data_IF_472530132976
#
_entry.id   IF_472530132976
#
_cell.length_a   1.000
_cell.length_b   1.000
_cell.length_c   1.000
_cell.angle_alpha   90.00
_cell.angle_beta   90.00
_cell.angle_gamma   90.00
#
_symmetry.space_group_name_H-M   'P 1'
#
loop_
_entity.id
_entity.type
_entity.pdbx_description
1 polymer ?
#
# COMPACT_ATOMS: atom_id res chain seq x y z
N UNK A 1 -15.18 -5.46 -19.57
CA UNK A 1 -14.05 -6.05 -18.14
C UNK A 1 -14.65 -5.74 -16.81
N UNK A 2 -14.58 -6.81 -15.85
CA UNK A 2 -15.19 -6.10 -14.76
C UNK A 2 -15.05 -4.70 -14.35
N UNK A 3 -15.96 -3.96 -13.15
CA UNK A 3 -15.69 -2.87 -13.45
C UNK A 3 -14.61 -2.19 -11.85
N UNK A 4 -14.72 -3.28 -11.19
CA UNK A 4 -13.57 -3.63 -9.62
C UNK A 4 -13.49 -5.13 -9.83
N UNK A 5 -12.05 -5.26 -8.79
CA UNK A 5 -11.98 -6.51 -8.43
C UNK A 5 -12.06 -6.83 -7.14
N UNK A 6 -12.05 -6.02 -6.13
CA UNK A 6 -12.82 -6.47 -4.68
C UNK A 6 -14.29 -6.13 -4.88
N UNK A 7 -14.65 -7.59 -4.16
CA UNK A 7 -16.02 -7.43 -4.01
C UNK A 7 -16.30 -6.34 -2.92
N UNK A 8 -17.43 -6.19 -2.52
CA UNK A 8 -18.25 -5.22 -1.67
C UNK A 8 -17.79 -5.83 -0.13
N UNK A 9 -18.30 -7.21 0.09
CA UNK A 9 -18.43 -7.85 0.86
C UNK A 9 -16.27 -7.78 1.66
N UNK A 10 -15.52 -7.75 0.92
CA UNK A 10 -14.36 -7.43 1.10
C UNK A 10 -13.62 -6.24 1.81
N UNK A 11 -14.74 -5.30 1.45
CA UNK A 11 -13.69 -4.00 1.30
C UNK A 11 -15.15 -3.13 2.20
N UNK A 12 -16.19 -2.63 2.09
CA UNK A 12 -17.12 -2.27 2.78
C UNK A 12 -16.47 -2.11 4.51
N UNK A 13 -17.13 -0.41 4.54
CA UNK A 13 -16.81 0.13 6.11
C UNK A 13 -17.97 -1.17 6.84
N UNK A 14 -17.03 -1.44 7.95
CA UNK A 14 -17.63 -2.13 8.70
C UNK A 14 -16.85 -3.59 8.95
N UNK A 15 -16.77 -3.79 7.58
CA UNK A 15 -15.67 -5.39 7.10
C UNK A 15 -14.72 -5.55 8.12
N UNK A 16 -14.08 -6.65 9.02
CA UNK A 16 -13.47 -7.20 9.89
C UNK A 16 -12.27 -7.94 9.02
N UNK A 17 -10.89 -7.38 8.77
CA UNK A 17 -10.46 -8.54 8.82
C UNK A 17 -8.96 -8.69 9.66
N UNK A 18 -9.67 -10.20 9.71
CA UNK A 18 -8.33 -10.82 10.73
C UNK A 18 -7.10 -11.12 10.24
N UNK A 19 -6.22 -10.25 10.68
CA UNK A 19 -4.85 -10.41 10.50
C UNK A 19 -3.86 -11.20 11.42
N UNK A 20 -2.39 -11.49 11.42
CA UNK A 20 -1.72 -11.97 12.73
C UNK A 20 -1.66 -11.35 13.91
N UNK A 21 -1.92 -10.30 13.65
CA UNK A 21 -1.96 -9.64 15.38
C UNK A 21 -3.36 -9.21 16.02
N UNK A 22 -4.13 -8.31 15.27
CA UNK A 22 -5.30 -8.07 15.14
C UNK A 22 -5.85 -8.31 14.36
N UNK A 23 -7.65 -7.94 14.84
CA UNK A 23 -8.91 -7.59 14.07
C UNK A 23 -8.90 -6.16 13.36
N UNK A 24 -8.96 -5.70 12.17
CA UNK A 24 -8.62 -4.72 11.56
C UNK A 24 -10.48 -4.31 11.30
N UNK A 25 -10.43 -3.61 11.53
CA UNK A 25 -12.40 -3.05 10.86
C UNK A 25 -12.00 -1.74 9.79
N UNK A 26 -12.21 -2.19 8.92
CA UNK A 26 -12.27 -0.93 7.73
C UNK A 26 -13.03 0.00 8.17
N UNK A 27 -12.68 1.39 7.42
CA UNK A 27 -13.29 2.76 7.99
C UNK A 27 -13.82 3.45 6.42
N UNK A 28 -12.83 3.47 5.71
CA UNK A 28 -12.87 4.40 4.21
C UNK A 28 -11.92 3.65 3.61
N UNK A 29 -12.62 3.55 2.13
CA UNK A 29 -11.77 3.14 0.77
C UNK A 29 -11.02 4.26 0.51
N UNK A 30 -9.65 4.23 0.27
CA UNK A 30 -8.99 5.58 -0.07
C UNK A 30 -8.63 5.59 -1.47
N UNK A 31 -8.35 4.38 -2.22
CA UNK A 31 -7.85 4.54 -3.75
C UNK A 31 -7.62 2.52 -4.09
N UNK A 32 -7.57 3.08 -5.65
CA UNK A 32 -8.10 1.33 -6.02
C UNK A 32 -7.11 1.73 -7.28
N UNK A 33 -6.18 0.71 -7.67
CA UNK A 33 -5.10 0.82 -8.73
C UNK A 33 -5.22 -0.17 -9.62
N UNK A 34 -5.86 -0.59 -10.48
CA UNK A 34 -5.49 -1.56 -11.01
C UNK A 34 -4.17 -1.53 -12.52
N UNK A 35 -3.36 -2.83 -12.22
CA UNK A 35 -2.64 -3.26 -12.77
C UNK A 35 -2.53 -4.29 -14.12
N UNK A 36 -3.71 -4.29 -14.69
CA UNK A 36 -4.17 -5.63 -15.47
C UNK A 36 -3.02 -5.72 -16.74
N UNK A 37 -2.56 -6.53 -17.43
CA UNK A 37 -1.43 -6.76 -18.19
C UNK A 37 -2.06 -7.69 -19.40
N UNK A 38 -1.52 -7.15 -20.39
CA UNK A 38 -2.25 -7.80 -21.81
C UNK A 38 -1.24 -8.86 -22.23
N UNK A 39 -1.58 -9.61 -23.16
CA UNK A 39 -0.77 -11.08 -23.07
C UNK A 39 0.21 -10.95 -24.19
N UNK A 40 0.15 -9.69 -24.60
CA UNK A 40 1.34 -8.95 -25.74
C UNK A 40 2.62 -8.52 -24.80
N UNK A 41 2.12 -7.96 -23.64
CA UNK A 41 3.07 -7.31 -22.55
C UNK A 41 3.61 -8.43 -21.84
N UNK A 42 3.55 -9.14 -21.64
CA UNK A 42 3.58 -10.46 -20.61
C UNK A 42 5.45 -11.25 -21.09
N UNK A 43 5.92 -10.48 -22.31
CA UNK A 43 7.45 -10.95 -23.23
C UNK A 43 8.34 -9.83 -21.87
N UNK A 44 7.45 -9.18 -22.05
CA UNK A 44 8.54 -6.95 -21.21
C UNK A 44 8.25 -7.09 -20.15
N UNK A 45 7.15 -7.66 -18.68
CA UNK A 45 7.25 -7.06 -17.55
C UNK A 45 7.30 -8.72 -17.24
N UNK A 46 7.50 -8.02 -15.91
CA UNK A 46 8.28 -8.65 -14.54
C UNK A 46 6.81 -8.96 -13.58
N UNK A 47 6.37 -7.87 -13.61
CA UNK A 47 5.83 -7.72 -12.52
C UNK A 47 4.16 -8.64 -12.92
N UNK A 48 3.56 -9.09 -12.03
CA UNK A 48 2.22 -10.07 -12.35
C UNK A 48 0.86 -9.20 -12.79
N UNK A 49 -0.02 -9.15 -13.20
CA UNK A 49 -1.38 -8.56 -13.43
C UNK A 49 -2.11 -8.71 -11.74
N UNK A 50 -2.29 -7.38 -11.51
CA UNK A 50 -2.91 -7.58 -9.90
C UNK A 50 -3.80 -6.14 -9.79
N UNK A 51 -4.43 -5.88 -8.96
CA UNK A 51 -4.89 -4.29 -8.66
C UNK A 51 -5.19 -4.53 -7.20
N UNK A 52 -4.98 -3.46 -6.34
CA UNK A 52 -4.33 -2.92 -5.11
C UNK A 52 -5.43 -1.90 -4.88
N UNK A 53 -5.83 -2.23 -3.41
CA UNK A 53 -6.50 -1.11 -2.69
C UNK A 53 -5.86 -0.64 -1.48
N UNK A 54 -6.47 0.83 -1.61
CA UNK A 54 -5.66 0.79 0.19
C UNK A 54 -6.72 1.82 0.53
N UNK A 55 -7.40 1.29 2.32
CA UNK A 55 -8.14 1.51 2.79
C UNK A 55 -7.48 2.30 4.02
N UNK A 56 -8.40 2.97 5.01
CA UNK A 56 -8.02 3.35 6.11
C UNK A 56 -8.83 2.45 7.25
N UNK A 57 -8.30 2.20 7.94
CA UNK A 57 -8.60 1.19 8.72
C UNK A 57 -8.56 1.13 10.55
N UNK A 58 -8.95 0.72 11.48
CA UNK A 58 -8.52 0.59 12.76
C UNK A 58 -8.75 -0.78 13.91
N UNK A 59 -7.93 -0.95 14.75
CA UNK A 59 -8.42 -1.98 15.91
C UNK A 59 -8.30 -0.99 17.10
N UNK A 60 -8.48 -1.93 17.84
CA UNK A 60 -7.90 -2.01 19.83
C UNK A 60 -6.86 -1.93 19.72
N UNK A 61 -6.00 -0.82 20.34
CA UNK A 61 -4.86 -0.63 21.14
C UNK A 61 -4.60 -0.51 22.79
N UNK A 62 -3.44 -0.68 23.01
CA UNK A 62 -3.57 -0.95 24.15
C UNK A 62 -4.01 0.87 25.18
N UNK A 63 -4.01 1.52 24.65
CA UNK A 63 -4.00 3.19 25.23
C UNK A 63 -5.56 3.52 24.25
N UNK A 64 -5.82 2.79 23.39
CA UNK A 64 -7.28 3.35 22.35
C UNK A 64 -7.33 2.82 21.10
N UNK A 65 -7.84 2.81 20.54
CA UNK A 65 -8.11 2.90 18.71
C UNK A 65 -6.71 2.97 18.11
N UNK A 66 -5.98 2.22 17.33
CA UNK A 66 -4.85 2.36 16.59
C UNK A 66 -5.52 2.43 14.98
N UNK A 67 -5.34 3.88 14.32
CA UNK A 67 -5.07 3.75 12.80
C UNK A 67 -4.42 3.24 11.88
N UNK A 68 -4.63 2.90 10.87
CA UNK A 68 -3.93 2.24 9.76
C UNK A 68 -4.59 2.09 8.38
N UNK A 69 -3.27 2.38 7.56
CA UNK A 69 -3.53 1.95 6.29
C UNK A 69 -3.33 0.63 5.93
N UNK A 70 -4.16 0.36 5.61
CA UNK A 70 -4.19 -0.89 4.81
C UNK A 70 -4.13 -1.31 3.13
N UNK A 71 -3.41 -1.47 2.29
CA UNK A 71 -3.39 -2.17 1.41
C UNK A 71 -3.39 -3.95 1.16
N UNK A 72 -4.75 -3.82 0.17
CA UNK A 72 -4.47 -5.25 0.05
C UNK A 72 -4.26 -5.55 -1.59
N UNK A 73 -3.18 -6.43 -1.89
CA UNK A 73 -2.83 -6.43 -3.44
C UNK A 73 -3.19 -7.90 -3.62
N UNK A 74 -3.71 -7.70 -4.57
CA UNK A 74 -4.56 -8.91 -5.52
C UNK A 74 -4.53 -9.28 -6.48
N UNK A 75 -3.88 -10.56 -7.06
CA UNK A 75 -3.86 -11.23 -8.42
C UNK A 75 -5.25 -11.40 -9.17
N UNK A 76 -5.01 -10.71 -10.46
CA UNK A 76 -6.03 -10.57 -11.14
C UNK A 76 -5.76 -11.70 -12.42
N UNK A 77 -7.06 -11.77 -13.27
CA UNK A 77 -6.21 -12.96 -14.30
C UNK A 77 -5.55 -11.90 -15.42
N UNK A 78 -4.85 -12.10 -16.46
CA UNK A 78 -4.59 -11.56 -17.71
C UNK A 78 -5.65 -10.93 -18.56
N UNK A 79 -5.69 -9.78 -19.28
CA UNK A 79 -6.71 -9.49 -19.89
C UNK A 79 -6.97 -10.47 -20.93
N UNK A 80 -8.11 -10.40 -20.91
CA UNK A 80 -9.12 -11.47 -22.14
C UNK A 80 -8.98 -12.89 -21.96
N UNK A 81 -8.96 -13.28 -20.32
CA UNK A 81 -8.69 -14.20 -20.01
C UNK A 81 -9.82 -14.46 -18.74
N UNK A 82 -10.65 -13.49 -18.11
CA UNK A 82 -11.65 -13.25 -17.51
C UNK A 82 -12.69 -14.19 -16.94
N UNK A 83 -13.02 -14.37 -18.55
CA UNK A 83 -14.04 -15.53 -19.28
C UNK A 83 -13.46 -17.00 -18.87
N UNK A 84 -12.42 -17.16 -18.67
CA UNK A 84 -11.59 -18.30 -19.24
C UNK A 84 -12.43 -19.38 -17.91
N UNK A 85 -12.33 -20.81 -17.83
CA UNK A 85 -12.70 -21.56 -16.46
C UNK A 85 -11.23 -21.28 -15.24
N UNK A 86 -11.91 -21.46 -14.38
CA UNK A 86 -11.02 -21.39 -12.87
C UNK A 86 -9.78 -22.26 -12.89
N UNK A 87 -9.71 -23.00 -13.87
CA UNK A 87 -8.74 -24.10 -13.58
C UNK A 87 -7.52 -23.81 -15.12
N UNK A 88 -8.17 -22.54 -15.93
CA UNK A 88 -7.19 -21.92 -17.08
C UNK A 88 -6.54 -20.98 -16.03
N UNK A 89 -7.20 -19.94 -15.51
CA UNK A 89 -7.17 -18.49 -14.48
C UNK A 89 -5.68 -18.99 -13.68
N UNK A 90 -6.24 -20.23 -12.91
CA UNK A 90 -5.56 -20.64 -11.77
C UNK A 90 -4.19 -20.97 -12.20
N UNK A 91 -3.79 -21.35 -13.42
CA UNK A 91 -2.34 -21.20 -14.08
C UNK A 91 -1.87 -20.10 -14.28
N UNK A 92 -2.24 -18.74 -13.68
CA UNK A 92 -1.58 -17.85 -14.01
C UNK A 92 -1.04 -17.53 -12.80
N UNK A 93 -1.26 -18.27 -11.50
CA UNK A 93 -1.26 -17.75 -10.18
C UNK A 93 0.51 -18.05 -10.22
N UNK A 94 0.56 -17.14 -9.59
CA UNK A 94 2.30 -16.78 -9.21
C UNK A 94 2.60 -16.04 -7.77
N UNK A 95 3.65 -16.25 -7.38
CA UNK A 95 4.74 -15.89 -6.41
C UNK A 95 4.89 -14.71 -6.36
N UNK A 96 4.39 -13.50 -5.12
CA UNK A 96 4.42 -12.23 -5.51
C UNK A 96 5.01 -11.58 -3.97
N UNK A 97 5.76 -10.71 -4.00
CA UNK A 97 6.18 -10.07 -2.26
C UNK A 97 6.20 -8.60 -2.61
N UNK A 98 4.64 -7.53 -2.35
CA UNK A 98 5.30 -6.07 -2.62
C UNK A 98 6.82 -5.74 -2.41
N UNK A 99 7.25 -5.10 -3.13
CA UNK A 99 8.66 -4.00 -2.79
C UNK A 99 7.90 -3.33 -1.21
N UNK A 100 6.44 -2.69 -1.18
CA UNK A 100 6.42 -1.84 -0.21
C UNK A 100 6.21 -3.08 1.40
N UNK A 101 5.74 -3.82 1.31
CA UNK A 101 6.03 -5.12 2.20
C UNK A 101 7.38 -4.95 2.72
N UNK A 102 8.40 -5.71 1.73
CA UNK A 102 9.49 -5.47 1.85
C UNK A 102 10.38 -4.53 2.57
N UNK A 103 10.18 -3.33 2.50
CA UNK A 103 10.80 -2.35 2.77
C UNK A 103 10.55 -1.64 4.27
N UNK A 104 8.97 -1.92 4.32
CA UNK A 104 8.23 -1.74 5.77
C UNK A 104 8.58 -2.43 6.63
N UNK A 105 9.35 -3.90 6.40
CA UNK A 105 9.34 -4.80 6.96
C UNK A 105 10.93 -4.40 7.66
N UNK A 106 11.68 -4.21 6.67
CA UNK A 106 13.48 -4.02 6.97
C UNK A 106 13.22 -2.12 7.75
N UNK A 107 12.87 -1.57 7.15
CA UNK A 107 12.71 -0.12 7.75
C UNK A 107 11.91 -0.48 9.41
N UNK A 108 11.33 -0.87 9.63
CA UNK A 108 10.81 -1.00 11.10
C UNK A 108 11.63 -1.97 11.98
N UNK A 109 12.44 -2.87 11.33
CA UNK A 109 13.25 -3.84 12.18
C UNK A 109 14.49 -2.70 12.35
N UNK A 110 15.12 -1.66 11.66
CA UNK A 110 15.98 -0.79 11.52
C UNK A 110 15.46 0.46 12.63
N UNK A 111 13.73 0.58 13.22
CA UNK A 111 13.67 1.49 14.04
C UNK A 111 13.70 2.88 13.43
N UNK A 112 13.16 2.97 11.88
CA UNK A 112 13.27 4.13 11.50
C UNK A 112 12.20 5.31 12.18
N UNK A 113 12.51 6.30 11.87
CA UNK A 113 12.42 7.38 12.33
C UNK A 113 12.02 8.07 11.16
N UNK A 114 11.77 7.79 10.28
CA UNK A 114 11.46 8.99 8.92
C UNK A 114 10.61 7.65 7.87
N UNK A 115 10.10 7.06 8.47
CA UNK A 115 8.74 6.32 7.55
C UNK A 115 8.05 5.68 8.34
N UNK A 116 6.86 5.18 8.01
CA UNK A 116 5.70 4.68 9.45
C UNK A 116 6.07 3.45 9.16
N UNK A 117 5.36 2.82 10.64
CA UNK A 117 6.15 1.60 10.90
C UNK A 117 5.00 0.52 10.29
N UNK A 118 5.72 -0.88 10.13
CA UNK A 118 4.31 -2.10 9.70
C UNK A 118 3.58 -2.62 11.25
N UNK A 119 2.61 -2.04 11.03
CA UNK A 119 1.51 -2.72 12.02
C UNK A 119 1.57 -4.00 12.10
N UNK A 120 0.84 -4.36 10.98
CA UNK A 120 0.66 -6.07 10.60
C UNK A 120 0.77 -6.51 8.97
N UNK A 121 0.69 -7.89 8.84
CA UNK A 121 0.86 -7.94 7.61
C UNK A 121 0.54 -9.68 7.46
N UNK A 122 -0.69 -10.26 6.40
CA UNK A 122 -0.58 -11.13 6.13
C UNK A 122 -0.65 -11.84 4.32
N UNK A 123 0.47 -12.76 4.11
CA UNK A 123 0.43 -13.51 2.61
C UNK A 123 -0.65 -14.66 2.51
N UNK A 124 -1.58 -14.59 1.67
CA UNK A 124 -2.03 -15.90 1.52
C UNK A 124 -2.48 -16.24 -0.20
N UNK A 125 -2.93 -17.08 -0.43
CA UNK A 125 -3.65 -17.36 -1.70
C UNK A 125 -4.52 -17.35 -1.62
N UNK A 126 -5.95 -16.85 -3.12
CA UNK A 126 -6.80 -17.04 -3.36
C UNK A 126 -7.73 -18.76 -3.29
N UNK A 127 -8.91 -18.98 -3.01
CA UNK A 127 -9.47 -20.27 -3.00
C UNK A 127 -9.71 -20.36 -4.82
N UNK A 128 -10.01 -21.74 -4.72
CA UNK A 128 -11.31 -22.46 -5.90
C UNK A 128 -12.02 -21.21 -6.50
N UNK A 129 -12.54 -20.00 -5.65
CA UNK A 129 -13.52 -19.05 -6.07
C UNK A 129 -12.81 -17.60 -6.76
N UNK A 130 -11.87 -17.70 -6.43
CA UNK A 130 -10.99 -16.60 -6.62
C UNK A 130 -10.57 -16.34 -8.28
N UNK A 131 -10.48 -14.72 -8.36
CA UNK A 131 -9.91 -14.46 -9.64
C UNK A 131 -9.32 -15.21 -10.62
N UNK A 132 -8.06 -15.21 -9.78
CA UNK A 132 -7.20 -15.99 -9.79
C UNK A 132 -6.54 -17.22 -9.15
N UNK A 133 -7.28 -18.47 -8.77
CA UNK A 133 -6.91 -19.80 -8.16
C UNK A 133 -5.69 -19.68 -7.97
N UNK A 134 -5.47 -20.25 -6.21
CA UNK A 134 -3.81 -20.27 -5.83
C UNK A 134 -2.80 -18.70 -6.05
N UNK A 135 -3.85 -18.16 -6.73
CA UNK A 135 -2.93 -16.58 -6.66
C UNK A 135 -3.14 -15.70 -5.71
N UNK A 136 -2.08 -14.80 -5.51
CA UNK A 136 -2.16 -14.45 -4.39
C UNK A 136 -2.94 -13.27 -3.94
N UNK A 137 -3.04 -13.20 -2.78
CA UNK A 137 -4.04 -11.63 -2.08
C UNK A 137 -2.90 -11.55 -0.33
N UNK A 138 -2.58 -10.11 -0.42
CA UNK A 138 -1.71 -10.26 0.78
C UNK A 138 -2.20 -8.55 1.27
N UNK A 139 -2.26 -8.62 2.20
CA UNK A 139 -2.87 -7.40 2.87
C UNK A 139 -1.39 -6.77 4.07
N UNK A 140 -0.87 -5.61 3.70
CA UNK A 140 0.22 -4.69 4.19
C UNK A 140 -0.69 -3.80 5.36
N UNK A 141 -0.47 -3.56 6.42
CA UNK A 141 -0.83 -2.46 7.50
C UNK A 141 0.17 -1.80 7.92
N UNK A 142 0.40 -0.59 7.82
CA UNK A 142 1.39 0.58 8.42
C UNK A 142 0.46 2.02 8.77
N UNK A 143 1.18 2.48 9.69
CA UNK A 143 0.82 3.39 10.72
C UNK A 143 0.66 4.43 9.82
N UNK A 144 -0.72 5.53 10.14
CA UNK A 144 -0.76 6.62 9.99
C UNK A 144 0.16 7.51 10.63
N UNK A 145 0.52 8.61 10.16
CA UNK A 145 1.94 9.22 10.68
C UNK A 145 1.08 10.62 11.42
N UNK A 146 1.80 11.55 12.07
CA UNK A 146 0.73 13.03 12.47
C UNK A 146 1.38 13.73 11.51
N UNK A 147 0.51 15.04 11.09
CA UNK A 147 1.16 15.85 10.38
C UNK A 147 0.51 16.24 9.10
N UNK A 148 0.83 17.47 8.21
CA UNK A 148 0.78 17.83 6.91
C UNK A 148 0.51 17.06 6.22
N UNK A 149 -0.35 16.02 5.20
CA UNK A 149 0.31 15.21 3.77
C UNK A 149 0.64 16.45 2.90
N UNK A 150 1.65 16.28 2.49
CA UNK A 150 2.29 17.34 1.23
C UNK A 150 2.07 17.65 0.11
N UNK A 151 0.76 16.44 -0.75
CA UNK A 151 0.43 16.74 -2.21
C UNK A 151 -0.84 15.57 -2.07
N UNK A 152 -1.42 15.80 -3.17
CA UNK A 152 -2.52 14.59 -3.27
C UNK A 152 -1.84 14.21 -5.28
N UNK A 153 -3.07 13.69 -5.42
CA UNK A 153 -3.36 13.12 -6.97
C UNK A 153 -2.61 14.49 -8.02
N UNK A 154 -3.16 15.10 -7.49
CA UNK A 154 -3.58 16.90 -8.48
C UNK A 154 -1.90 17.77 -8.25
N UNK A 155 -1.48 17.27 -7.04
CA UNK A 155 0.33 17.96 -6.91
C UNK A 155 0.70 18.14 -5.24
N UNK A 156 1.63 18.92 -5.50
CA UNK A 156 2.14 19.68 -4.21
C UNK A 156 1.53 20.86 -3.53
N UNK A 157 0.46 20.98 -3.51
CA UNK A 157 -0.42 22.22 -3.39
C UNK A 157 -0.20 22.50 -2.09
N UNK A 158 -0.24 21.58 -1.15
CA UNK A 158 -0.35 21.45 0.69
C UNK A 158 1.11 22.08 0.98
N UNK A 159 1.99 21.48 0.29
CA UNK A 159 3.61 22.24 0.19
C UNK A 159 3.97 23.55 0.05
N UNK A 160 3.24 24.13 -1.44
CA UNK A 160 3.32 25.19 -1.71
C UNK A 160 3.03 26.13 -0.65
N UNK A 161 1.68 26.05 -0.05
CA UNK A 161 0.79 26.56 0.64
C UNK A 161 1.35 27.03 2.11
N UNK A 162 2.76 26.00 2.62
CA UNK A 162 3.88 26.74 3.46
C UNK A 162 4.69 27.64 3.21
N UNK A 163 5.31 28.51 4.85
CA UNK A 163 6.05 29.39 4.73
C UNK A 163 7.17 29.45 4.10
N UNK A 164 7.69 29.91 3.51
CA UNK A 164 9.08 30.18 3.15
C UNK A 164 10.23 29.34 3.96
N UNK A 165 9.99 29.76 4.95
CA UNK A 165 10.97 28.73 5.74
C UNK A 165 10.34 27.25 6.16
N UNK A 166 9.59 27.10 6.50
CA UNK A 166 8.89 25.94 6.56
C UNK A 166 9.17 25.00 5.56
N UNK A 167 8.99 25.10 4.69
CA UNK A 167 9.89 24.38 2.89
C UNK A 167 10.98 24.47 3.14
N UNK A 168 11.63 25.43 3.47
CA UNK A 168 13.29 25.22 3.66
C UNK A 168 13.41 23.81 4.10
N UNK A 169 12.59 24.09 5.83
CA UNK A 169 13.12 22.74 6.84
C UNK A 169 12.49 21.35 6.35
N UNK A 170 11.21 21.81 5.62
CA UNK A 170 11.15 20.02 4.61
C UNK A 170 12.23 19.55 3.61
N UNK A 171 12.83 20.72 2.96
CA UNK A 171 13.57 20.11 2.34
C UNK A 171 14.80 19.54 2.86
N UNK A 172 15.10 20.09 3.45
CA UNK A 172 16.41 20.06 4.49
C UNK A 172 15.86 18.34 5.35
N UNK A 173 14.83 18.16 6.06
CA UNK A 173 14.37 17.01 6.56
C UNK A 173 14.36 15.68 5.59
N UNK A 174 13.68 16.09 4.49
CA UNK A 174 13.47 15.19 2.96
C UNK A 174 15.04 15.06 2.39
N UNK A 175 15.95 15.92 2.69
CA UNK A 175 17.23 15.45 2.16
C UNK A 175 18.00 14.97 3.26
N UNK A 176 17.92 14.60 4.13
CA UNK A 176 18.64 14.27 5.39
C UNK A 176 18.58 12.70 5.67
N UNK A 177 16.62 12.85 5.37
CA UNK A 177 16.15 11.63 5.03
C UNK A 177 16.08 10.44 3.71
N UNK A 178 16.71 11.13 3.16
CA UNK A 178 16.63 10.34 2.01
C UNK A 178 18.05 9.75 1.88
N UNK A 179 19.13 10.16 2.29
CA UNK A 179 20.67 9.75 2.47
C UNK A 179 20.64 8.70 3.17
N UNK A 180 19.47 8.74 4.34
CA UNK A 180 19.76 8.24 5.51
C UNK A 180 18.96 6.92 4.50
N UNK A 181 18.11 6.66 3.58
CA UNK A 181 17.43 5.58 3.13
C UNK A 181 18.51 5.15 2.27
N UNK A 182 19.25 5.84 1.87
CA UNK A 182 20.11 5.11 0.42
C UNK A 182 21.19 4.60 1.52
N UNK A 183 22.10 5.20 1.94
CA UNK A 183 22.55 4.70 3.24
C UNK A 183 22.23 2.69 3.82
N UNK A 184 20.65 2.83 3.34
CA UNK A 184 20.22 1.20 4.32
C UNK A 184 19.46 0.44 2.93
N UNK A 185 19.87 1.14 1.51
CA UNK A 185 19.62 0.40 0.07
C UNK A 185 18.27 0.15 -0.08
N UNK A 186 17.85 1.65 0.71
CA UNK A 186 16.15 2.39 0.18
C UNK A 186 16.21 3.40 -0.78
N UNK A 187 15.65 2.97 -1.86
CA UNK A 187 15.41 4.76 -2.34
C UNK A 187 14.29 5.01 -2.82
N UNK A 188 13.15 5.68 -2.30
CA UNK A 188 11.41 5.59 -2.32
C UNK A 188 11.14 5.87 -3.88
N UNK A 189 10.46 4.71 -4.38
CA UNK A 189 9.60 4.77 -5.13
C UNK A 189 8.11 4.78 -4.96
N UNK A 190 7.40 5.35 -5.81
CA UNK A 190 7.30 6.56 -6.63
C UNK A 190 7.61 7.45 -5.66
N UNK A 191 8.11 8.81 -5.76
CA UNK A 191 9.10 10.10 -5.29
C UNK A 191 7.30 11.15 -5.22
N UNK A 192 6.50 11.21 -5.02
CA UNK A 192 5.40 11.91 -4.55
C UNK A 192 5.43 12.98 -3.82
N UNK A 193 4.56 14.12 -3.92
CA UNK A 193 4.04 14.88 -2.39
C UNK A 193 3.38 14.13 -1.46
N UNK A 194 2.35 13.63 -2.08
CA UNK A 194 1.58 12.85 -1.66
C UNK A 194 1.92 11.44 -0.41
N UNK A 195 3.52 11.13 -0.92
CA UNK A 195 4.22 10.08 -0.09
C UNK A 195 4.66 10.69 1.60
N UNK A 196 4.92 12.17 1.43
CA UNK A 196 5.17 12.46 2.68
C UNK A 196 4.54 13.73 2.98
N UNK A 197 4.61 13.02 4.76
CA UNK A 197 3.64 13.79 5.89
C UNK A 197 4.61 14.72 6.81
N UNK A 198 4.60 16.14 7.11
CA UNK A 198 5.09 17.25 7.62
C UNK A 198 4.53 17.28 8.61
N UNK A 199 5.28 16.68 10.31
CA UNK A 199 4.63 17.71 11.39
C UNK A 199 5.52 18.47 11.64
N UNK A 200 4.75 19.77 11.77
CA UNK A 200 5.53 21.00 11.93
C UNK A 200 6.32 21.35 13.61
N UNK A 201 4.93 20.50 14.22
CA UNK A 201 5.03 20.27 15.87
C UNK A 201 6.75 19.72 16.57
N UNK A 202 6.95 18.85 15.78
CA UNK A 202 8.45 18.07 15.84
C UNK A 202 9.66 18.32 14.95
N UNK A 203 9.25 18.82 13.40
CA UNK A 203 10.03 19.17 12.71
C UNK A 203 10.61 18.00 12.03
N UNK A 204 9.68 17.16 12.01
CA UNK A 204 10.11 15.89 11.35
C UNK A 204 9.00 15.53 9.46
N UNK A 205 10.02 14.61 8.71
CA UNK A 205 9.08 14.12 7.50
C UNK A 205 9.15 12.25 7.34
#
# INVERSE_FOLDING_TARGET
>A
MPSRWFAQREIAPGTIIQLRKAEWVIREIASEHCFQIGQDDLRDRHDPSMDCIRLICETAGPDGPVQGHMRIYKQIPIECTEAEPPTIRGKQAESFCPIELEYLRTLTRKRSTITPRLLDSREDKQDETGFVPGGFVIWVVWEVVPGLQLGDDLGCAPFWGLSRDERDAVREAFKEGLCKLERWGHLPYPAYGKNLVWDSTTGTL
#
